data_IF_401377594409
#
_entry.id   IF_401377594409
#
_cell.length_a   1.000
_cell.length_b   1.000
_cell.length_c   1.000
_cell.angle_alpha   90.00
_cell.angle_beta   90.00
_cell.angle_gamma   90.00
#
_symmetry.space_group_name_H-M   'P 1'
#
loop_
_entity.id
_entity.type
_entity.pdbx_description
1 polymer ?
#
# COMPACT_ATOMS: atom_id res chain seq x y z
N UNK A 1 18.59 18.30 43.91
CA UNK A 1 18.55 19.40 42.74
C UNK A 1 17.31 19.11 41.42
N UNK A 2 16.18 19.32 42.91
CA UNK A 2 15.19 20.73 41.63
C UNK A 2 15.01 20.68 40.39
N UNK A 3 13.58 20.39 39.96
CA UNK A 3 13.04 21.00 38.86
C UNK A 3 13.31 20.97 37.61
N UNK A 4 12.48 20.81 36.74
CA UNK A 4 11.40 21.74 36.30
C UNK A 4 10.89 21.01 35.11
N UNK A 5 9.41 20.54 35.25
CA UNK A 5 8.78 20.09 34.16
C UNK A 5 8.04 21.40 33.24
N UNK A 6 8.04 21.35 31.88
CA UNK A 6 7.41 22.46 31.60
C UNK A 6 6.49 21.95 30.42
N UNK A 7 5.70 21.93 30.32
CA UNK A 7 4.42 21.51 29.40
C UNK A 7 4.58 22.89 28.32
N UNK A 8 4.15 22.79 27.19
CA UNK A 8 3.65 23.93 26.23
C UNK A 8 2.35 23.34 25.62
N UNK A 9 1.69 24.50 25.97
CA UNK A 9 0.19 24.55 25.55
C UNK A 9 0.29 24.76 24.09
N UNK A 10 -0.55 24.74 23.34
CA UNK A 10 -0.76 25.24 22.10
C UNK A 10 -1.97 25.59 21.62
N UNK A 11 -2.33 26.83 22.31
CA UNK A 11 -3.92 27.33 22.10
C UNK A 11 -4.51 27.09 20.58
N UNK A 12 -5.24 26.73 20.09
CA UNK A 12 -6.06 26.63 18.89
C UNK A 12 -7.56 28.12 18.97
N UNK A 13 -7.10 29.25 18.35
CA UNK A 13 -7.75 30.41 18.00
C UNK A 13 -8.38 29.48 16.75
N UNK A 14 -10.16 29.65 17.17
CA UNK A 14 -11.20 29.53 15.98
C UNK A 14 -11.34 31.46 16.18
N UNK A 15 -11.59 31.70 14.89
CA UNK A 15 -12.19 33.14 14.88
C UNK A 15 -13.55 32.51 14.26
N UNK A 16 -14.45 32.53 14.89
CA UNK A 16 -15.98 33.01 13.86
C UNK A 16 -16.60 34.27 13.45
N UNK A 17 -16.47 34.16 12.14
CA UNK A 17 -16.82 35.65 11.46
C UNK A 17 -19.01 35.72 11.91
N UNK A 18 -18.72 36.63 12.61
CA UNK A 18 -20.51 37.55 12.96
C UNK A 18 -20.24 38.44 11.58
N UNK A 19 -21.54 38.70 10.77
CA UNK A 19 -22.29 39.45 10.13
C UNK A 19 -23.34 40.50 10.96
N UNK A 20 -22.45 42.09 10.62
CA UNK A 20 -23.72 42.96 11.22
C UNK A 20 -23.53 44.29 10.10
N UNK A 21 -25.03 44.40 9.58
CA UNK A 21 -25.10 45.40 8.35
C UNK A 21 -25.41 47.07 8.87
N UNK A 22 -25.51 47.94 8.47
CA UNK A 22 -25.88 49.24 7.67
C UNK A 22 -26.48 50.26 9.21
N UNK A 23 -25.68 51.38 8.72
CA UNK A 23 -25.69 52.39 7.27
C UNK A 23 -25.49 54.14 8.39
N UNK A 24 -24.87 54.88 7.35
CA UNK A 24 -25.01 56.37 6.84
C UNK A 24 -24.37 57.30 8.05
N UNK A 25 -23.25 57.92 7.73
CA UNK A 25 -23.70 59.39 7.35
C UNK A 25 -22.45 60.07 6.52
N UNK A 26 -21.86 60.89 5.30
CA UNK A 26 -20.52 61.42 5.17
C UNK A 26 -21.03 63.32 5.58
N UNK A 27 -20.00 64.06 4.91
CA UNK A 27 -18.42 63.59 4.37
C UNK A 27 -17.48 65.04 5.31
N UNK A 28 -16.24 64.47 4.84
CA UNK A 28 -15.52 65.97 4.77
C UNK A 28 -13.70 65.50 4.15
N UNK A 29 -13.67 65.63 3.19
CA UNK A 29 -11.85 65.59 2.96
C UNK A 29 -10.75 65.49 3.36
N UNK A 30 -9.92 64.40 2.50
CA UNK A 30 -8.24 64.60 3.03
C UNK A 30 -7.43 63.42 2.26
N UNK A 31 -6.50 63.87 1.82
CA UNK A 31 -5.79 63.20 -0.03
C UNK A 31 -5.25 62.05 0.67
N UNK A 32 -4.65 61.04 -0.13
CA UNK A 32 -3.47 60.33 -0.35
C UNK A 32 -3.35 59.46 0.32
N UNK A 33 -3.30 58.52 -0.81
CA UNK A 33 -2.64 57.08 -1.80
C UNK A 33 -2.13 55.96 -0.18
N UNK A 34 -2.46 54.58 -0.34
CA UNK A 34 -1.89 53.55 -0.65
C UNK A 34 -2.47 52.07 -0.92
N UNK A 35 -2.00 51.41 -1.28
CA UNK A 35 -2.21 50.06 -2.16
C UNK A 35 -3.94 49.26 -1.76
N UNK A 36 -3.88 48.88 -3.75
CA UNK A 36 -4.96 47.89 -2.98
C UNK A 36 -3.95 46.62 -3.36
N UNK A 37 -4.44 45.94 -2.54
CA UNK A 37 -4.69 44.36 -3.17
C UNK A 37 -4.23 42.77 -2.08
N UNK A 38 -5.21 42.48 -1.28
CA UNK A 38 -5.03 41.15 -0.58
C UNK A 38 -6.28 40.42 -1.28
N UNK A 39 -7.53 40.63 -2.73
CA UNK A 39 -8.07 39.95 -3.46
C UNK A 39 -7.59 39.27 -4.14
N UNK A 40 -6.03 39.38 -5.14
CA UNK A 40 -5.93 38.87 -6.04
C UNK A 40 -5.06 37.52 -5.88
N UNK A 41 -4.88 37.17 -5.34
CA UNK A 41 -3.81 36.17 -4.99
C UNK A 41 -3.94 34.75 -4.79
N UNK A 42 -5.27 34.97 -4.26
CA UNK A 42 -6.44 33.63 -4.20
C UNK A 42 -7.15 33.12 -5.68
N UNK A 43 -7.19 33.91 -6.68
CA UNK A 43 -7.49 33.82 -8.16
C UNK A 43 -6.57 34.19 -9.60
N UNK A 44 -5.11 34.59 -9.02
CA UNK A 44 -3.66 34.25 -9.98
C UNK A 44 -3.62 33.26 -9.71
N UNK A 45 -3.36 32.26 -8.61
CA UNK A 45 -2.94 31.11 -8.27
C UNK A 45 -3.82 29.90 -8.91
N UNK A 46 -4.69 29.99 -9.01
CA UNK A 46 -5.85 29.30 -9.99
C UNK A 46 -5.73 29.39 -11.56
N UNK A 47 -5.03 30.79 -11.92
CA UNK A 47 -5.00 30.54 -13.08
C UNK A 47 -3.49 30.18 -13.80
N UNK A 48 -2.68 30.70 -12.86
CA UNK A 48 -1.17 30.56 -13.40
C UNK A 48 -0.71 28.43 -13.36
N UNK A 49 -1.52 27.66 -12.18
CA UNK A 49 -1.65 26.83 -11.90
C UNK A 49 -1.95 25.81 -13.65
N UNK A 50 -3.01 26.57 -14.01
CA UNK A 50 -3.99 25.87 -15.28
C UNK A 50 -2.72 25.93 -16.32
N UNK A 51 -1.50 27.20 -16.61
CA UNK A 51 -0.68 26.67 -17.60
C UNK A 51 0.20 25.59 -17.64
N UNK A 52 0.26 25.23 -16.65
CA UNK A 52 1.61 23.72 -16.02
C UNK A 52 0.09 22.77 -16.41
N UNK A 53 -0.67 22.27 -16.18
CA UNK A 53 -2.01 21.25 -16.12
C UNK A 53 -2.07 20.79 -17.89
N UNK A 54 -1.92 19.81 -18.20
CA UNK A 54 -2.22 19.66 -19.43
C UNK A 54 -1.28 17.95 -19.72
N UNK A 55 -1.01 17.74 -20.72
CA UNK A 55 0.09 16.93 -21.70
C UNK A 55 1.30 17.35 -22.32
N UNK A 56 2.67 16.61 -21.65
CA UNK A 56 3.81 16.85 -22.14
C UNK A 56 4.21 15.81 -22.71
N UNK A 57 5.31 16.01 -23.87
CA UNK A 57 6.13 15.10 -24.36
C UNK A 57 7.17 14.93 -24.72
N UNK A 58 8.13 13.81 -24.83
CA UNK A 58 9.45 14.22 -26.06
C UNK A 58 9.75 12.96 -26.22
N UNK A 59 9.61 12.72 -27.44
CA UNK A 59 10.06 12.07 -28.16
C UNK A 59 11.91 11.53 -28.55
N UNK A 60 12.47 9.98 -28.20
CA UNK A 60 13.54 9.98 -28.53
C UNK A 60 13.62 8.58 -29.26
N UNK A 61 15.23 8.75 -29.81
CA UNK A 61 15.02 7.80 -30.87
C UNK A 61 15.16 8.25 -32.10
N UNK A 62 15.35 7.22 -33.17
CA UNK A 62 14.93 7.36 -34.55
C UNK A 62 14.88 5.93 -35.54
N UNK A 63 13.72 6.22 -36.65
CA UNK A 63 13.49 5.07 -37.35
C UNK A 63 12.29 4.17 -36.17
N UNK A 64 12.73 3.15 -36.65
CA UNK A 64 12.24 2.03 -35.77
C UNK A 64 11.93 2.07 -34.32
N UNK A 65 13.06 2.68 -33.39
CA UNK A 65 13.92 2.42 -31.94
C UNK A 65 13.33 3.97 -31.40
N UNK A 66 11.75 4.63 -32.56
CA UNK A 66 11.27 5.75 -31.61
C UNK A 66 10.59 5.36 -30.51
N UNK A 67 11.03 6.01 -29.10
CA UNK A 67 9.80 6.19 -27.87
C UNK A 67 9.52 7.56 -27.85
N UNK A 68 8.58 7.48 -26.75
CA UNK A 68 7.56 8.97 -26.46
C UNK A 68 7.73 8.31 -24.98
N UNK A 69 8.44 9.77 -24.27
CA UNK A 69 7.72 10.28 -22.91
C UNK A 69 6.64 10.91 -23.00
N UNK A 70 5.39 10.45 -22.37
CA UNK A 70 4.45 11.07 -22.08
C UNK A 70 4.15 11.37 -20.54
N UNK A 71 3.85 13.02 -20.13
CA UNK A 71 3.90 13.25 -18.80
C UNK A 71 2.30 14.14 -18.92
N UNK A 72 1.18 13.25 -18.49
CA UNK A 72 -0.18 14.05 -17.82
C UNK A 72 -0.16 14.47 -16.45
N UNK A 73 -0.22 16.16 -16.16
CA UNK A 73 0.14 16.32 -15.34
C UNK A 73 -1.86 17.47 -15.24
N UNK A 74 -2.37 16.95 -14.01
CA UNK A 74 -3.14 17.36 -13.08
C UNK A 74 -2.97 18.51 -11.94
N UNK A 75 -3.86 19.00 -11.00
CA UNK A 75 -3.67 19.99 -10.14
C UNK A 75 -2.81 19.02 -9.05
N UNK A 76 -2.96 17.98 -9.30
CA UNK A 76 -2.71 17.60 -7.52
C UNK A 76 -1.56 15.86 -8.17
N UNK A 77 -2.20 15.53 -9.33
CA UNK A 77 -1.28 13.90 -10.07
C UNK A 77 -0.48 14.39 -11.29
N UNK A 78 0.95 13.94 -10.83
CA UNK A 78 1.61 13.50 -12.43
C UNK A 78 1.55 12.03 -12.60
N UNK A 79 0.99 11.89 -14.51
CA UNK A 79 1.52 10.62 -14.53
C UNK A 79 2.44 10.36 -15.75
N UNK A 80 3.57 9.56 -15.72
CA UNK A 80 4.35 9.40 -16.40
C UNK A 80 4.45 7.96 -17.14
N UNK A 81 4.34 7.71 -18.55
CA UNK A 81 4.48 6.64 -19.38
C UNK A 81 6.34 7.08 -20.04
N UNK A 82 6.14 5.80 -20.39
CA UNK A 82 7.07 5.62 -21.42
C UNK A 82 6.85 4.68 -22.63
N UNK A 83 6.65 4.79 -23.50
CA UNK A 83 5.79 4.07 -24.40
C UNK A 83 7.19 3.54 -25.49
N UNK A 84 7.81 2.28 -24.61
CA UNK A 84 8.62 1.69 -24.73
C UNK A 84 8.66 0.25 -25.57
N UNK A 85 7.43 -0.12 -26.74
CA UNK A 85 7.35 -1.39 -27.67
C UNK A 85 5.69 -1.46 -27.19
N UNK A 86 5.31 -2.33 -28.19
CA UNK A 86 3.89 -2.63 -27.63
C UNK A 86 2.83 -3.20 -26.40
N UNK A 87 3.27 -3.49 -25.60
CA UNK A 87 2.96 -4.04 -24.45
C UNK A 87 2.68 -3.61 -23.00
N UNK A 88 3.72 -2.16 -22.62
CA UNK A 88 3.17 -1.48 -21.87
C UNK A 88 1.79 0.05 -21.43
N UNK A 89 0.94 -0.97 -21.28
CA UNK A 89 -0.11 -0.19 -21.26
C UNK A 89 -0.27 1.27 -19.38
N UNK A 90 0.75 0.44 -18.62
CA UNK A 90 0.97 0.67 -17.51
C UNK A 90 1.70 1.91 -17.07
N UNK A 91 1.80 3.25 -16.59
CA UNK A 91 2.29 4.50 -16.15
C UNK A 91 3.66 3.88 -15.30
N UNK A 92 4.31 4.38 -15.66
CA UNK A 92 6.27 3.96 -15.09
C UNK A 92 5.97 4.79 -13.46
N UNK A 93 5.74 6.04 -13.48
CA UNK A 93 4.85 7.23 -12.62
C UNK A 93 3.59 7.55 -12.42
N UNK A 94 3.11 6.76 -11.24
CA UNK A 94 1.66 8.19 -10.83
C UNK A 94 1.88 8.65 -9.48
N UNK A 95 2.09 9.80 -9.01
CA UNK A 95 2.86 10.67 -7.54
C UNK A 95 2.39 11.50 -7.82
N UNK A 96 2.38 12.51 -6.49
CA UNK A 96 1.57 13.58 -6.04
C UNK A 96 2.32 14.95 -7.19
N UNK A 97 1.42 15.74 -6.89
CA UNK A 97 2.02 17.07 -8.10
C UNK A 97 1.27 18.12 -6.99
N UNK A 98 1.90 19.32 -7.26
CA UNK A 98 1.12 20.52 -7.06
C UNK A 98 1.77 21.60 -8.36
N UNK A 99 0.81 21.90 -8.99
CA UNK A 99 0.76 22.52 -10.11
C UNK A 99 0.97 24.00 -9.84
N UNK A 100 0.27 24.49 -8.55
CA UNK A 100 0.58 26.03 -8.02
C UNK A 100 1.99 26.10 -7.56
N UNK A 101 2.63 25.49 -6.96
CA UNK A 101 3.83 25.18 -7.23
C UNK A 101 5.04 25.61 -8.22
N UNK A 102 4.46 24.40 -9.26
CA UNK A 102 5.45 24.15 -10.23
C UNK A 102 5.04 25.44 -11.37
N UNK A 103 3.93 26.18 -11.21
CA UNK A 103 3.74 27.30 -11.99
C UNK A 103 4.83 28.44 -11.63
N UNK A 104 5.02 28.70 -10.19
CA UNK A 104 5.82 29.59 -9.66
C UNK A 104 7.04 29.26 -10.05
N UNK A 105 7.54 28.25 -10.68
CA UNK A 105 9.04 27.71 -10.88
C UNK A 105 9.89 26.79 -9.84
N UNK A 106 9.05 26.79 -8.90
CA UNK A 106 9.02 26.00 -8.06
C UNK A 106 9.67 24.38 -8.42
N UNK A 107 10.91 23.95 -7.47
CA UNK A 107 10.53 22.12 -7.92
C UNK A 107 9.55 21.48 -6.90
N UNK A 108 8.74 20.63 -7.72
CA UNK A 108 8.05 19.84 -6.92
C UNK A 108 8.44 18.11 -6.76
N UNK A 109 8.49 18.53 -5.57
CA UNK A 109 8.86 16.47 -5.22
C UNK A 109 7.65 15.77 -4.95
N UNK A 110 7.80 15.24 -5.99
CA UNK A 110 6.24 14.41 -6.20
C UNK A 110 6.42 12.98 -5.53
N UNK A 111 5.48 12.80 -4.50
CA UNK A 111 5.74 11.39 -3.87
C UNK A 111 4.81 10.32 -4.58
N UNK A 112 5.53 8.99 -4.98
CA UNK A 112 5.34 7.92 -6.11
C UNK A 112 4.04 7.33 -4.98
N UNK A 113 3.12 7.18 -5.78
CA UNK A 113 1.63 6.31 -5.59
C UNK A 113 1.45 4.54 -5.53
N UNK A 114 1.73 4.10 -4.33
CA UNK A 114 1.99 2.54 -4.11
C UNK A 114 0.87 2.32 -4.50
N UNK A 115 0.65 1.37 -5.48
CA UNK A 115 -0.33 0.90 -5.98
C UNK A 115 -1.24 1.57 -7.17
N UNK A 116 -0.62 2.45 -7.74
CA UNK A 116 -1.35 3.43 -8.81
C UNK A 116 0.07 3.05 -10.01
N UNK A 117 0.82 2.60 -9.69
CA UNK A 117 1.71 1.24 -10.93
C UNK A 117 1.68 -0.12 -10.51
N UNK A 118 2.33 -0.37 -11.79
CA UNK A 118 2.56 -2.09 -11.62
C UNK A 118 4.14 -2.35 -10.63
N UNK A 119 3.92 -3.18 -10.47
CA UNK A 119 4.94 -4.13 -9.33
C UNK A 119 6.21 -3.49 -10.00
N UNK A 120 6.64 -3.75 -11.01
CA UNK A 120 8.19 -3.88 -11.91
C UNK A 120 8.43 -2.48 -11.80
N UNK A 121 7.53 -1.13 -12.41
CA UNK A 121 7.42 -0.01 -11.82
C UNK A 121 7.85 0.86 -10.47
N UNK A 122 6.78 -0.31 -9.75
CA UNK A 122 7.10 0.37 -8.31
C UNK A 122 8.78 -0.12 -7.23
N UNK A 123 9.41 -1.19 -8.26
CA UNK A 123 10.65 -1.65 -7.70
C UNK A 123 11.40 -0.64 -8.19
N UNK A 124 11.41 -0.80 -9.64
CA UNK A 124 12.76 -0.05 -10.66
C UNK A 124 12.65 1.53 -10.04
N UNK A 125 11.51 2.48 -9.52
CA UNK A 125 11.35 3.80 -9.29
C UNK A 125 11.28 4.16 -8.12
N UNK A 126 12.09 5.29 -7.78
CA UNK A 126 12.52 5.85 -6.58
C UNK A 126 11.15 6.54 -5.83
N UNK A 127 11.13 6.54 -4.37
CA UNK A 127 9.68 6.95 -3.66
C UNK A 127 9.67 8.75 -3.67
N UNK A 128 10.35 8.93 -4.63
CA UNK A 128 10.17 10.81 -5.13
C UNK A 128 11.12 11.19 -6.00
N UNK A 129 10.44 11.88 -7.15
CA UNK A 129 10.31 12.56 -8.52
C UNK A 129 10.79 13.87 -8.69
N UNK A 130 11.78 14.70 -8.43
CA UNK A 130 11.59 16.18 -8.37
C UNK A 130 11.57 16.39 -10.03
N UNK A 131 10.43 17.33 -10.34
CA UNK A 131 10.24 17.86 -11.50
C UNK A 131 10.23 19.38 -10.97
N UNK A 132 10.11 19.93 -12.56
CA UNK A 132 10.52 21.79 -12.30
C UNK A 132 10.26 21.79 -13.48
N UNK A 133 9.43 22.85 -13.72
CA UNK A 133 9.44 23.39 -15.35
C UNK A 133 10.32 24.81 -15.04
N UNK A 134 10.68 25.16 -16.65
CA UNK A 134 11.82 25.41 -16.85
C UNK A 134 12.63 25.36 -18.26
N UNK A 135 12.37 26.86 -18.80
CA UNK A 135 12.39 27.19 -20.42
C UNK A 135 11.43 26.85 -20.90
N UNK A 136 10.23 26.73 -20.56
CA UNK A 136 8.68 25.99 -21.18
C UNK A 136 8.99 24.33 -21.41
N UNK A 137 9.63 24.04 -20.47
CA UNK A 137 10.15 22.30 -20.01
C UNK A 137 9.74 21.94 -18.98
N UNK A 138 8.50 20.61 -18.90
CA UNK A 138 8.49 20.06 -18.06
C UNK A 138 9.82 19.19 -17.73
N UNK A 139 11.26 18.79 -16.47
CA UNK A 139 12.15 18.24 -16.53
C UNK A 139 12.17 17.54 -15.29
N UNK A 140 12.68 16.55 -15.43
CA UNK A 140 12.73 15.47 -14.23
C UNK A 140 13.89 14.28 -14.85
N UNK A 141 13.91 13.90 -14.22
CA UNK A 141 15.65 12.93 -13.98
C UNK A 141 15.31 11.55 -13.14
N UNK A 142 14.80 10.59 -13.75
CA UNK A 142 14.80 9.19 -13.08
C UNK A 142 16.34 8.32 -13.16
N UNK A 143 16.65 8.10 -11.98
CA UNK A 143 17.69 7.17 -11.45
C UNK A 143 17.14 5.83 -11.29
N UNK A 144 17.53 4.87 -12.84
CA UNK A 144 17.66 3.38 -12.56
C UNK A 144 19.33 2.92 -12.73
N UNK A 145 19.88 2.38 -11.33
CA UNK A 145 20.86 1.72 -11.19
C UNK A 145 21.80 2.89 -11.84
N UNK A 146 22.15 3.83 -11.63
CA UNK A 146 23.16 4.65 -11.85
C UNK A 146 23.00 4.90 -13.05
N UNK A 147 22.26 5.00 -14.15
CA UNK A 147 22.23 5.62 -15.65
C UNK A 147 20.75 6.65 -15.28
N UNK A 148 21.41 7.69 -14.98
CA UNK A 148 20.27 8.73 -15.03
C UNK A 148 19.58 9.21 -16.49
N UNK A 149 18.32 8.87 -16.43
CA UNK A 149 17.19 9.08 -17.98
C UNK A 149 16.81 10.94 -17.54
N UNK A 150 17.37 11.90 -18.05
CA UNK A 150 16.96 12.87 -18.37
C UNK A 150 15.62 13.14 -18.99
N UNK A 151 14.65 13.86 -18.42
CA UNK A 151 13.70 14.00 -19.34
C UNK A 151 13.75 15.55 -19.42
N UNK A 152 13.10 16.28 -20.30
CA UNK A 152 12.84 17.57 -20.77
C UNK A 152 11.55 18.10 -21.80
N UNK A 153 10.02 17.68 -21.53
CA UNK A 153 9.23 17.12 -22.00
C UNK A 153 8.32 18.62 -22.34
N UNK A 154 7.96 19.17 -23.57
CA UNK A 154 7.41 19.95 -24.13
C UNK A 154 5.81 19.92 -24.20
N UNK A 155 5.21 21.22 -23.41
CA UNK A 155 3.55 20.95 -23.71
C UNK A 155 3.21 20.93 -24.68
N UNK A 156 2.17 19.73 -25.59
CA UNK A 156 1.36 19.31 -26.77
C UNK A 156 0.03 19.78 -26.49
N UNK A 157 -0.53 19.39 -25.10
CA UNK A 157 -1.91 19.86 -25.11
C UNK A 157 -2.50 20.63 -23.49
N UNK A 158 -2.95 21.08 -23.46
CA UNK A 158 -3.83 22.00 -22.33
C UNK A 158 -4.61 20.77 -21.72
N UNK A 159 -5.28 19.59 -22.16
CA UNK A 159 -5.60 18.55 -21.71
C UNK A 159 -4.61 17.45 -21.32
N UNK A 160 -5.06 16.52 -19.96
CA UNK A 160 -3.80 16.09 -19.43
C UNK A 160 -4.60 14.58 -20.52
N UNK A 161 -3.59 13.85 -20.85
CA UNK A 161 -3.85 12.81 -21.71
C UNK A 161 -4.62 11.62 -21.15
N UNK A 162 -3.71 11.27 -20.10
CA UNK A 162 -4.02 9.98 -19.02
C UNK A 162 -4.52 10.57 -17.64
N UNK A 163 -5.49 10.11 -17.19
CA UNK A 163 -5.12 10.38 -15.72
C UNK A 163 -5.70 10.02 -14.45
N UNK A 164 -4.58 9.49 -13.65
CA UNK A 164 -5.31 8.51 -12.49
C UNK A 164 -5.34 9.17 -11.35
N UNK A 165 -5.75 8.53 -10.23
CA UNK A 165 -6.17 8.25 -9.37
C UNK A 165 -5.12 7.83 -8.48
N UNK A 166 -4.63 9.01 -7.02
CA UNK A 166 -3.92 8.69 -6.30
C UNK A 166 -4.49 7.46 -5.49
N UNK A 167 -3.85 6.14 -4.83
CA UNK A 167 -3.93 5.24 -4.27
C UNK A 167 -3.48 5.41 -2.78
N UNK A 168 -2.26 5.68 -2.76
CA UNK A 168 -1.89 5.60 -1.11
C UNK A 168 -0.11 6.13 -1.64
N UNK A 169 0.13 7.30 -0.87
CA UNK A 169 1.64 8.06 -1.39
C UNK A 169 2.71 7.75 -0.01
N UNK A 170 1.80 6.86 0.82
CA UNK A 170 2.91 6.35 2.11
C UNK A 170 3.64 5.03 1.85
N UNK A 171 5.42 5.30 1.87
CA UNK A 171 6.21 4.89 2.10
C UNK A 171 7.09 3.79 2.62
N UNK A 172 6.28 3.83 4.19
CA UNK A 172 6.83 2.96 5.04
C UNK A 172 6.39 1.74 5.03
N UNK A 173 7.34 0.90 5.07
CA UNK A 173 7.60 -0.58 4.77
C UNK A 173 8.27 -0.81 6.10
N UNK A 174 7.44 -1.69 6.89
CA UNK A 174 8.10 -2.51 8.23
C UNK A 174 7.53 -3.64 8.59
N UNK A 175 8.36 -4.55 9.32
CA UNK A 175 7.77 -5.63 10.14
C UNK A 175 7.73 -5.35 11.80
N UNK A 176 7.48 -5.22 12.78
CA UNK A 176 7.33 -5.19 13.95
C UNK A 176 6.34 -5.19 15.23
N UNK A 177 6.08 -5.39 16.12
CA UNK A 177 5.06 -5.20 16.90
C UNK A 177 4.19 -6.20 16.41
N UNK A 178 4.66 -7.40 15.84
CA UNK A 178 3.26 -8.31 15.35
C UNK A 178 2.57 -7.52 13.91
N UNK A 179 3.26 -6.10 13.59
CA UNK A 179 2.28 -5.46 12.33
C UNK A 179 2.95 -5.27 10.97
N UNK A 180 2.73 -5.78 10.08
CA UNK A 180 3.57 -5.68 9.10
C UNK A 180 2.40 -4.52 7.98
N UNK A 181 3.37 -3.00 8.14
CA UNK A 181 3.10 -2.01 7.55
C UNK A 181 3.87 -2.34 5.86
N UNK A 182 2.74 -2.02 5.07
CA UNK A 182 3.45 -1.42 3.92
C UNK A 182 2.44 -0.43 2.83
N UNK A 183 3.02 0.32 2.21
CA UNK A 183 1.81 1.02 1.18
C UNK A 183 0.86 0.50 0.68
N UNK A 184 0.88 -0.76 0.03
CA UNK A 184 -0.22 -1.49 -0.52
C UNK A 184 -1.34 -1.91 1.06
N UNK A 185 -0.99 -2.50 2.02
CA UNK A 185 -1.56 -3.52 3.19
C UNK A 185 -0.94 -3.07 4.48
N UNK A 186 -2.10 -3.12 5.25
CA UNK A 186 -1.53 -3.71 6.99
C UNK A 186 -1.88 -5.23 7.32
N UNK A 187 -0.83 -5.91 7.63
CA UNK A 187 -1.51 -7.50 7.76
C UNK A 187 -1.31 -7.30 9.58
N UNK A 188 -1.76 -7.59 10.93
CA UNK A 188 -1.42 -7.42 12.16
C UNK A 188 -1.54 -9.23 12.31
N UNK A 189 -0.18 -9.46 12.97
CA UNK A 189 -0.64 -11.03 13.61
C UNK A 189 -1.18 -10.97 14.89
N UNK A 190 -2.32 -11.47 14.76
CA UNK A 190 -3.43 -10.97 16.46
C UNK A 190 -3.19 -12.53 17.19
N UNK A 191 -2.48 -13.72 16.82
CA UNK A 191 -2.38 -14.82 17.41
C UNK A 191 -1.60 -16.19 16.54
N UNK A 192 -1.14 -16.84 17.39
CA UNK A 192 -0.62 -18.16 17.08
C UNK A 192 -0.96 -19.53 17.62
N UNK A 193 -1.17 -20.50 17.22
CA UNK A 193 -1.86 -21.77 17.26
C UNK A 193 -0.96 -23.02 17.04
N UNK A 194 -0.32 -24.05 18.15
CA UNK A 194 0.23 -25.27 17.61
C UNK A 194 -0.56 -26.11 17.70
N UNK A 195 -1.46 -27.08 16.66
CA UNK A 195 -2.15 -27.63 16.69
C UNK A 195 -1.69 -29.28 16.23
N UNK A 196 -1.44 -30.60 17.17
CA UNK A 196 -0.91 -31.78 16.75
C UNK A 196 -1.77 -32.13 15.86
N UNK A 197 -1.47 -33.35 14.79
CA UNK A 197 -1.95 -34.08 14.21
C UNK A 197 -3.25 -34.73 15.09
N UNK A 198 -4.77 -34.90 14.38
CA UNK A 198 -5.42 -35.90 15.19
C UNK A 198 -6.17 -34.64 16.04
N UNK A 199 -5.68 -33.55 15.75
CA UNK A 199 -6.27 -32.56 17.07
C UNK A 199 -7.72 -31.87 16.45
N UNK A 200 -8.31 -31.49 16.88
CA UNK A 200 -9.65 -30.03 16.20
C UNK A 200 -8.55 -29.10 15.59
N UNK A 201 -8.91 -29.15 14.18
CA UNK A 201 -7.99 -27.98 13.36
C UNK A 201 -7.11 -28.57 12.43
N UNK A 202 -6.64 -29.92 12.87
CA UNK A 202 -5.67 -30.57 12.20
C UNK A 202 -5.84 -32.35 12.57
N UNK A 203 -7.32 -32.56 11.73
CA UNK A 203 -8.15 -33.47 12.00
C UNK A 203 -7.32 -34.64 10.65
N UNK A 204 -7.06 -34.72 9.80
CA UNK A 204 -6.16 -35.27 8.89
C UNK A 204 -4.79 -34.97 8.51
N UNK A 205 -4.49 -34.14 9.18
CA UNK A 205 -2.76 -33.85 8.95
C UNK A 205 -1.90 -34.93 9.42
N UNK A 206 -0.79 -35.35 9.07
CA UNK A 206 0.11 -35.98 9.74
C UNK A 206 1.09 -34.94 10.20
N UNK A 207 1.58 -34.04 10.48
CA UNK A 207 1.87 -33.17 10.84
C UNK A 207 1.51 -31.91 11.92
N UNK A 208 2.14 -31.63 12.78
CA UNK A 208 1.65 -30.48 13.32
C UNK A 208 1.80 -29.43 13.04
N UNK A 209 1.11 -28.29 13.02
CA UNK A 209 1.03 -27.24 12.23
C UNK A 209 1.00 -26.55 13.24
N UNK A 210 1.46 -25.29 12.93
CA UNK A 210 1.23 -23.25 13.74
C UNK A 210 0.66 -22.69 12.99
N UNK A 211 -0.67 -22.19 12.96
CA UNK A 211 -1.58 -21.44 12.24
C UNK A 211 -1.44 -19.65 13.11
N UNK A 212 -1.18 -19.33 12.16
CA UNK A 212 -1.35 -17.76 12.51
C UNK A 212 -2.54 -17.02 12.26
N UNK A 213 -2.88 -16.48 13.01
CA UNK A 213 -4.49 -15.73 12.91
C UNK A 213 -3.91 -14.13 12.53
N UNK A 214 -4.65 -13.46 11.81
CA UNK A 214 -4.29 -11.98 11.50
C UNK A 214 -5.75 -11.10 11.14
N UNK A 215 -5.14 -9.60 11.09
CA UNK A 215 -5.97 -9.23 10.80
C UNK A 215 -5.16 -8.40 9.39
N UNK A 216 -6.13 -8.33 8.15
CA UNK A 216 -5.66 -7.42 6.71
C UNK A 216 -6.64 -6.42 6.54
N UNK A 217 -5.51 -5.35 6.32
CA UNK A 217 -6.24 -3.94 5.84
C UNK A 217 -5.97 -4.03 4.54
N UNK A 218 -6.71 -3.49 3.33
CA UNK A 218 -6.13 -3.27 2.28
C UNK A 218 -6.30 -1.87 2.04
N UNK A 219 -5.15 -1.09 1.62
CA UNK A 219 -4.86 0.55 1.64
C UNK A 219 -5.00 0.87 -0.05
N UNK A 220 -5.07 0.24 -0.78
CA UNK A 220 -5.83 0.52 -2.67
C UNK A 220 -6.70 0.13 -3.19
N UNK A 221 -7.16 0.71 -3.79
CA UNK A 221 -8.35 -0.43 -4.63
C UNK A 221 -7.91 -1.35 -5.23
N UNK A 222 -7.07 -2.08 -5.37
CA UNK A 222 -6.26 -3.56 -6.12
C UNK A 222 -6.97 -4.44 -5.17
N UNK A 223 -7.23 -5.38 -5.85
CA UNK A 223 -7.40 -6.58 -5.53
C UNK A 223 -6.25 -7.38 -4.26
N UNK A 224 -6.76 -7.41 -3.28
CA UNK A 224 -6.58 -7.64 -2.07
C UNK A 224 -7.29 -8.64 -1.36
N UNK A 225 -6.63 -10.43 -0.87
CA UNK A 225 -7.20 -11.49 -0.64
C UNK A 225 -6.79 -11.42 0.85
N UNK A 226 -7.21 -12.07 1.68
CA UNK A 226 -6.97 -13.04 3.45
C UNK A 226 -5.76 -13.93 2.51
N UNK A 227 -6.15 -14.55 1.23
CA UNK A 227 -5.48 -15.91 0.85
C UNK A 227 -3.90 -14.88 0.67
N UNK A 228 -4.04 -13.94 -0.12
CA UNK A 228 -2.55 -12.91 -0.22
C UNK A 228 -1.41 -12.84 1.02
N UNK A 229 -1.91 -13.22 2.09
CA UNK A 229 -1.08 -13.71 2.89
C UNK A 229 0.15 -14.55 2.84
N UNK A 230 0.72 -15.38 2.28
CA UNK A 230 1.57 -16.20 1.43
C UNK A 230 2.85 -15.46 0.60
N UNK A 231 1.92 -14.38 0.13
CA UNK A 231 2.95 -13.53 -0.40
C UNK A 231 3.74 -12.23 0.25
N UNK A 232 3.12 -12.18 1.18
CA UNK A 232 3.57 -11.37 2.51
C UNK A 232 4.91 -11.90 3.85
N UNK A 233 4.60 -13.46 3.21
CA UNK A 233 5.08 -13.81 4.23
C UNK A 233 5.55 -15.18 3.99
N UNK A 234 6.30 -15.63 4.74
CA UNK A 234 7.88 -17.13 4.82
C UNK A 234 7.74 -17.35 6.23
N UNK A 235 7.41 -18.65 6.84
CA UNK A 235 7.97 -19.10 7.76
C UNK A 235 8.96 -20.41 7.90
N UNK A 236 9.63 -20.04 9.00
CA UNK A 236 10.78 -20.83 8.96
C UNK A 236 11.26 -21.44 10.06
N UNK A 237 11.83 -22.33 10.27
CA UNK A 237 12.13 -23.25 11.23
C UNK A 237 13.86 -23.63 11.12
N UNK A 238 14.54 -23.16 11.48
CA UNK A 238 16.21 -23.37 11.23
C UNK A 238 16.55 -24.02 12.33
N UNK A 239 16.25 -25.52 11.98
CA UNK A 239 16.43 -26.82 12.95
C UNK A 239 17.36 -27.54 12.44
N UNK A 240 18.12 -26.98 10.94
CA UNK A 240 19.29 -27.37 10.05
C UNK A 240 20.43 -27.01 9.83
N UNK A 241 21.47 -27.05 10.27
CA UNK A 241 23.01 -26.56 10.73
C UNK A 241 23.15 -26.55 8.82
N UNK A 242 23.00 -26.90 8.27
CA UNK A 242 23.03 -26.83 6.73
C UNK A 242 22.20 -26.34 5.65
N UNK A 243 21.06 -25.64 5.98
CA UNK A 243 19.60 -25.40 5.31
C UNK A 243 18.69 -24.84 6.31
N UNK A 244 18.41 -23.59 5.79
CA UNK A 244 17.71 -22.43 6.36
C UNK A 244 16.11 -23.61 5.60
N UNK A 245 15.39 -23.75 6.43
CA UNK A 245 14.11 -25.11 6.44
C UNK A 245 12.92 -23.97 6.13
N UNK A 246 12.41 -23.68 5.12
CA UNK A 246 11.42 -22.98 4.96
C UNK A 246 10.46 -23.87 5.32
N UNK A 247 9.40 -23.77 5.99
CA UNK A 247 7.94 -24.32 5.97
C UNK A 247 7.05 -24.69 5.36
N UNK A 248 6.42 -25.61 4.91
CA UNK A 248 5.43 -26.13 3.85
C UNK A 248 4.05 -25.27 4.29
N UNK A 249 3.06 -24.31 3.35
CA UNK A 249 1.97 -24.05 3.76
C UNK A 249 1.19 -25.33 4.32
N UNK A 250 0.42 -25.05 5.53
CA UNK A 250 -0.11 -26.01 6.05
C UNK A 250 -1.81 -26.31 5.92
N UNK A 251 -2.58 -27.04 6.14
CA UNK A 251 -4.21 -26.85 6.08
C UNK A 251 -4.33 -27.05 7.37
N UNK A 252 -5.38 -25.94 7.91
CA UNK A 252 -6.58 -26.09 9.14
C UNK A 252 -8.02 -25.64 8.84
N UNK A 253 -8.47 -26.68 9.42
CA UNK A 253 -10.23 -27.08 9.60
C UNK A 253 -10.85 -25.61 10.11
N UNK A 254 -10.32 -25.09 10.91
CA UNK A 254 -10.43 -23.74 11.34
C UNK A 254 -10.25 -22.64 10.70
N UNK A 255 -9.87 -22.69 9.65
CA UNK A 255 -9.93 -21.30 8.56
C UNK A 255 -10.85 -21.33 7.73
N UNK A 256 -11.64 -20.34 8.16
CA UNK A 256 -12.94 -20.03 7.18
C UNK A 256 -12.27 -19.37 5.46
N UNK A 257 -12.88 -20.55 5.29
CA UNK A 257 -12.38 -20.44 3.41
C UNK A 257 -13.17 -19.57 2.40
N UNK A 258 -14.24 -19.38 2.95
CA UNK A 258 -14.85 -18.02 2.50
C UNK A 258 -14.64 -16.69 2.36
N UNK A 259 -13.93 -16.72 3.16
CA UNK A 259 -13.32 -15.19 4.09
C UNK A 259 -12.17 -14.81 3.13
N UNK A 260 -11.08 -16.20 3.15
CA UNK A 260 -10.15 -16.40 2.83
C UNK A 260 -10.24 -15.75 1.02
N UNK A 261 -11.10 -15.98 0.49
CA UNK A 261 -11.15 -15.93 -0.76
C UNK A 261 -11.97 -14.63 -1.76
N UNK A 262 -12.67 -13.72 -0.56
CA UNK A 262 -12.95 -12.88 -0.91
C UNK A 262 -12.51 -11.43 -0.91
N UNK A 263 -12.01 -10.24 -1.77
CA UNK A 263 -11.48 -8.85 -2.07
C UNK A 263 -11.50 -8.61 -1.13
N UNK A 264 -10.51 -7.63 -0.35
CA UNK A 264 -10.66 -7.01 0.71
C UNK A 264 -10.94 -5.42 0.28
N UNK A 265 -12.66 -4.65 0.33
CA UNK A 265 -12.43 -3.64 -0.37
C UNK A 265 -11.34 -2.33 0.10
N UNK A 266 -11.11 -1.30 -0.35
CA UNK A 266 -10.15 -0.40 -0.24
C UNK A 266 -10.42 -0.02 1.35
N UNK A 267 -9.35 0.26 2.36
CA UNK A 267 -9.45 0.47 3.72
C UNK A 267 -10.64 0.12 4.34
N UNK A 268 -10.83 -1.28 3.73
CA UNK A 268 -11.66 -2.67 4.68
C UNK A 268 -10.72 -3.72 5.45
N UNK A 269 -11.08 -3.84 6.60
CA UNK A 269 -10.01 -4.63 7.54
C UNK A 269 -10.56 -6.43 7.46
N UNK A 270 -10.44 -7.58 7.12
CA UNK A 270 -10.62 -8.69 7.78
C UNK A 270 -10.39 -9.55 8.57
N UNK A 271 -10.59 -10.62 8.90
CA UNK A 271 -9.52 -12.11 9.56
C UNK A 271 -9.22 -12.77 8.91
N UNK A 272 -8.47 -13.24 9.16
CA UNK A 272 -7.50 -14.50 8.21
C UNK A 272 -6.68 -15.45 9.46
N UNK A 273 -7.02 -17.04 8.37
CA UNK A 273 -5.88 -17.36 9.41
C UNK A 273 -4.77 -18.25 8.13
N UNK A 274 -3.81 -18.43 8.42
CA UNK A 274 -2.60 -19.01 7.33
C UNK A 274 -1.71 -20.19 8.47
N UNK A 275 -1.76 -21.12 7.83
CA UNK A 275 -1.14 -22.62 8.65
C UNK A 275 0.28 -23.23 7.63
N UNK A 276 1.23 -23.11 8.97
CA UNK A 276 2.23 -24.00 8.38
C UNK A 276 3.09 -25.32 8.79
N UNK A 277 2.81 -26.40 7.79
CA UNK A 277 3.68 -27.58 8.65
C UNK A 277 4.64 -27.12 9.46
N UNK A 278 5.04 -28.07 10.89
CA UNK A 278 5.98 -27.70 11.79
C UNK A 278 7.26 -29.42 11.50
N UNK A 279 8.05 -28.91 11.61
CA UNK A 279 8.96 -29.82 11.69
C UNK A 279 9.21 -30.46 12.86
N UNK A 280 9.01 -29.50 13.60
CA UNK A 280 9.61 -30.18 15.28
C UNK A 280 8.55 -29.05 16.36
N UNK A 281 8.75 -29.51 17.62
CA UNK A 281 7.90 -29.14 18.48
C UNK A 281 9.07 -27.40 19.40
N UNK A 282 9.77 -27.80 19.00
CA UNK A 282 11.41 -26.94 20.09
C UNK A 282 11.85 -25.49 19.39
N UNK A 283 11.56 -26.45 17.95
CA UNK A 283 12.32 -24.68 17.52
C UNK A 283 11.13 -23.57 17.02
N UNK A 284 11.59 -22.26 17.70
CA UNK A 284 10.93 -21.56 17.40
C UNK A 284 10.60 -20.87 15.66
N UNK A 285 9.42 -20.29 15.23
CA UNK A 285 9.46 -20.00 13.96
C UNK A 285 9.48 -18.82 13.49
N UNK A 286 10.66 -18.49 12.98
CA UNK A 286 10.69 -17.09 12.31
C UNK A 286 9.30 -16.94 11.17
N UNK A 287 8.88 -15.70 11.37
CA UNK A 287 7.85 -15.52 10.26
C UNK A 287 8.96 -14.13 9.57
N UNK A 288 9.18 -14.26 8.61
CA UNK A 288 9.67 -13.29 7.52
C UNK A 288 8.52 -12.34 6.83
N UNK A 289 8.58 -11.10 6.88
CA UNK A 289 7.68 -10.40 6.31
C UNK A 289 8.46 -9.54 5.13
N UNK A 290 8.09 -9.86 3.67
CA UNK A 290 8.61 -9.37 2.54
C UNK A 290 7.38 -8.53 1.44
N UNK A 291 8.10 -7.76 1.12
CA UNK A 291 6.81 -6.81 -0.22
C UNK A 291 7.75 -6.66 -1.72
N UNK A 292 6.98 -6.39 -2.85
CA UNK A 292 7.35 -7.29 -4.24
C UNK A 292 7.15 -8.20 -4.20
N UNK A 293 5.94 -8.80 -3.44
CA UNK A 293 5.86 -10.33 -4.06
C UNK A 293 6.51 -10.74 -3.56
N UNK A 294 7.16 -11.20 -2.91
CA UNK A 294 8.09 -12.27 -1.85
C UNK A 294 9.39 -11.66 -1.86
N UNK A 295 9.94 -11.08 -3.26
CA UNK A 295 11.31 -10.67 -3.18
C UNK A 295 12.22 -9.69 -2.29
N UNK A 296 11.40 -8.72 -1.51
CA UNK A 296 12.03 -7.58 -0.75
C UNK A 296 11.59 -8.17 0.72
N UNK A 297 12.46 -8.55 2.05
CA UNK A 297 12.95 -8.81 3.11
C UNK A 297 12.66 -7.46 3.81
N UNK A 298 11.09 -7.61 4.29
CA UNK A 298 11.04 -6.07 5.49
C UNK A 298 11.00 -5.86 6.69
N UNK A 299 11.20 -7.18 7.26
CA UNK A 299 11.64 -7.92 8.58
C UNK A 299 11.42 -8.76 8.60
N UNK A 300 11.43 -9.38 9.88
CA UNK A 300 10.93 -10.97 10.75
C UNK A 300 10.66 -10.69 12.28
N UNK A 301 9.91 -11.91 12.63
CA UNK A 301 9.66 -11.92 14.19
C UNK A 301 9.79 -13.21 14.12
N UNK A 302 10.24 -13.77 15.48
CA UNK A 302 10.05 -15.15 16.31
C UNK A 302 8.86 -15.59 16.97
N UNK A 303 8.36 -16.41 16.76
CA UNK A 303 6.98 -16.75 17.55
C UNK A 303 7.74 -18.35 18.47
N UNK A 304 8.21 -17.89 19.62
CA UNK A 304 7.88 -19.22 20.47
C UNK A 304 6.95 -20.33 20.40
N UNK A 305 6.69 -21.36 20.26
CA UNK A 305 5.75 -22.43 19.97
C UNK A 305 5.26 -22.83 21.66
N UNK A 306 5.97 -22.73 22.61
CA UNK A 306 5.17 -22.88 23.66
C UNK A 306 4.65 -21.46 24.35
N UNK A 307 4.65 -20.41 23.73
CA UNK A 307 3.72 -19.21 23.35
C UNK A 307 2.75 -19.05 23.43
N UNK A 308 2.33 -20.36 22.61
CA UNK A 308 0.73 -20.49 21.92
C UNK A 308 -0.62 -19.72 22.30
N UNK A 309 -1.26 -19.19 21.48
CA UNK A 309 -2.62 -18.70 22.46
C UNK A 309 -3.81 -19.80 22.22
N UNK A 310 -4.11 -20.30 23.10
CA UNK A 310 -5.52 -20.82 23.19
C UNK A 310 -6.06 -21.10 21.83
N UNK A 311 -6.51 -21.56 21.22
CA UNK A 311 -7.85 -21.41 20.01
C UNK A 311 -8.73 -21.28 20.77
N UNK A 312 -9.39 -20.45 20.24
CA UNK A 312 -11.12 -19.51 20.24
C UNK A 312 -11.72 -21.01 20.49
N UNK A 313 -12.52 -21.74 21.28
CA UNK A 313 -13.39 -23.04 21.27
C UNK A 313 -14.25 -23.02 19.90
N UNK A 314 -14.12 -23.83 19.04
CA UNK A 314 -14.91 -24.13 18.25
C UNK A 314 -16.63 -23.70 18.04
N UNK A 315 -17.27 -23.25 17.70
CA UNK A 315 -18.38 -23.12 18.53
C UNK A 315 -19.17 -24.63 18.23
N UNK A 316 -20.04 -24.62 19.76
CA UNK A 316 -19.72 -26.15 19.62
C UNK A 316 -20.64 -26.36 18.79
N UNK A 317 -20.60 -27.72 18.16
CA UNK A 317 -21.89 -28.21 17.23
C UNK A 317 -22.67 -29.06 18.30
N UNK A 318 -23.45 -28.18 18.51
CA UNK A 318 -24.97 -29.45 19.40
C UNK A 318 -25.51 -29.85 17.78
N UNK A 319 -24.85 -31.29 17.93
CA UNK A 319 -25.41 -32.22 17.83
C UNK A 319 -25.35 -32.26 16.13
N UNK A 320 -24.14 -33.21 15.42
CA UNK A 320 -24.00 -34.11 14.30
C UNK A 320 -23.12 -34.75 14.08
N UNK A 321 -22.46 -35.74 14.73
CA UNK A 321 -21.31 -36.85 14.67
C UNK A 321 -22.17 -37.52 13.25
N UNK A 322 -21.29 -38.00 12.15
CA UNK A 322 -21.90 -38.60 10.73
C UNK A 322 -21.61 -40.02 11.59
N UNK A 323 -23.08 -40.75 11.72
CA UNK A 323 -22.45 -42.27 11.67
C UNK A 323 -21.89 -43.07 10.41
N UNK A 324 -20.94 -42.88 10.68
CA UNK A 324 -20.06 -44.31 9.29
C UNK A 324 -21.03 -45.09 8.77
N UNK A 325 -21.43 -45.53 7.60
CA UNK A 325 -22.34 -46.38 7.11
C UNK A 325 -21.62 -47.53 7.71
N UNK A 326 -22.46 -48.61 8.37
CA UNK A 326 -22.30 -50.08 8.69
C UNK A 326 -22.21 -50.67 7.23
N UNK A 327 -21.14 -51.42 7.05
CA UNK A 327 -21.00 -52.29 6.01
C UNK A 327 -22.13 -53.74 5.99
N UNK A 328 -22.80 -53.62 5.15
CA UNK A 328 -23.68 -54.81 4.73
C UNK A 328 -22.90 -56.20 4.54
N UNK A 329 -23.22 -57.05 5.36
CA UNK A 329 -22.57 -58.32 5.28
C UNK A 329 -23.39 -58.91 3.65
N UNK A 330 -22.36 -59.23 3.36
CA UNK A 330 -22.81 -60.45 2.27
C UNK A 330 -23.75 -61.70 2.47
N UNK A 331 -24.39 -61.72 2.51
CA UNK A 331 -25.41 -63.43 2.54
C UNK A 331 -24.97 -64.05 1.33
N UNK A 332 -24.42 -65.28 1.58
CA UNK A 332 -23.73 -66.19 1.06
C UNK A 332 -25.43 -66.83 0.78
N UNK A 333 -25.59 -67.11 -0.61
CA UNK A 333 -26.38 -68.86 -0.81
C UNK A 333 -26.02 -69.39 -1.96
N UNK A 334 -25.40 -70.42 -1.57
CA UNK A 334 -25.17 -71.42 -2.72
C UNK A 334 -26.41 -72.82 -2.47
N UNK A 335 -26.79 -72.72 -3.74
CA UNK A 335 -27.87 -74.02 -4.35
C UNK A 335 -29.07 -73.52 -2.67
#
# INVERSE_FOLDING_TARGET
MRHITASILIAAALTLSACSADSNDAPSNGSDENSSSSQDSNASSSKEAKEVIGTWEQEQGEGEHKSTFTASVTEDVITVEWDFGPSSEEPLWVGTFDAAKAAKGETVTSKKDAGGIDPASDLMMPDTLDVKIEDDQLKFTIDTDGYPLDAALKKVDDEPKITSELQNTDSTRSFKDNVLELPTATVTITGHHVIDPGSTGNRFGDKPIVLFDFEMTNKTDKDLKPSDFSIFFTAIQDNNENSINELEPGFSESTDLENMTDSIKKGGTVKGSSAFELDDLTTPVELVAKDNFGETEVGSQTYKLEESTPMDPAPKDEGSSPELPKKKEKDTHSV
#
